data_IF_215136902413
#
_entry.id   IF_215136902413
#
_cell.length_a   1.000
_cell.length_b   1.000
_cell.length_c   1.000
_cell.angle_alpha   90.00
_cell.angle_beta   90.00
_cell.angle_gamma   90.00
#
_symmetry.space_group_name_H-M   'P 1'
#
loop_
_entity.id
_entity.type
_entity.pdbx_description
1 polymer ?
#
# COMPACT_ATOMS: atom_id res chain seq x y z
N UNK A 1 -19.35 26.92 -7.60
CA UNK A 1 -20.62 26.70 -7.28
C UNK A 1 -20.66 25.46 -6.42
N UNK A 2 -21.13 26.03 -5.23
CA UNK A 2 -21.26 24.96 -4.39
C UNK A 2 -21.86 23.60 -4.43
N UNK A 3 -20.86 22.44 -4.72
CA UNK A 3 -21.28 21.45 -5.35
C UNK A 3 -21.45 20.40 -3.57
N UNK A 4 -22.51 20.48 -3.40
CA UNK A 4 -22.84 19.60 -2.09
C UNK A 4 -23.35 17.92 -2.53
N UNK A 5 -22.39 16.80 -1.28
CA UNK A 5 -22.65 15.79 -1.45
C UNK A 5 -24.26 15.24 -0.77
N UNK A 6 -24.59 14.21 -1.89
CA UNK A 6 -26.08 13.51 -0.81
C UNK A 6 -25.87 13.41 0.20
N UNK A 7 -26.53 13.56 1.06
CA UNK A 7 -26.86 13.45 2.74
C UNK A 7 -27.31 11.77 2.89
N UNK A 8 -27.99 11.10 2.00
CA UNK A 8 -28.16 9.91 1.82
C UNK A 8 -26.65 9.14 2.03
N UNK A 9 -25.59 9.32 0.93
CA UNK A 9 -24.84 8.84 1.41
C UNK A 9 -23.40 9.32 2.09
N UNK A 10 -23.66 10.57 3.12
CA UNK A 10 -23.08 10.47 4.26
C UNK A 10 -22.44 8.98 5.17
N UNK A 11 -23.21 8.06 5.47
CA UNK A 11 -22.96 7.13 5.83
C UNK A 11 -21.71 6.02 5.16
N UNK A 12 -22.13 6.10 4.17
CA UNK A 12 -21.38 5.40 3.45
C UNK A 12 -20.41 5.81 2.95
N UNK A 13 -19.71 6.95 2.80
CA UNK A 13 -18.71 8.03 2.26
C UNK A 13 -17.95 7.65 3.30
N UNK A 14 -18.30 8.14 5.03
CA UNK A 14 -17.47 8.18 6.33
C UNK A 14 -16.78 6.80 6.53
N UNK A 15 -17.56 5.63 6.06
CA UNK A 15 -17.39 4.05 6.24
C UNK A 15 -16.07 3.87 5.54
N UNK A 16 -16.56 4.54 4.18
CA UNK A 16 -15.79 3.93 2.71
C UNK A 16 -14.30 4.93 3.14
N UNK A 17 -14.67 6.03 3.34
CA UNK A 17 -13.29 7.05 4.09
C UNK A 17 -12.15 6.43 4.95
N UNK A 18 -13.08 5.76 6.40
CA UNK A 18 -12.27 5.17 6.97
C UNK A 18 -11.43 4.00 6.51
N UNK A 19 -12.24 3.49 5.97
CA UNK A 19 -11.57 1.96 4.91
C UNK A 19 -10.47 2.59 3.71
N UNK A 20 -10.54 3.45 3.63
CA UNK A 20 -9.14 4.01 2.34
C UNK A 20 -8.23 4.01 3.26
N UNK A 21 -8.34 5.08 4.36
CA UNK A 21 -7.11 5.27 5.12
C UNK A 21 -6.34 4.17 5.86
N UNK A 22 -7.44 3.32 6.07
CA UNK A 22 -7.04 2.41 6.91
C UNK A 22 -6.01 1.15 6.03
N UNK A 23 -6.18 1.08 4.31
CA UNK A 23 -5.60 0.35 3.29
C UNK A 23 -4.53 1.80 3.21
N UNK A 24 -4.13 2.85 3.17
CA UNK A 24 -3.25 3.13 3.00
C UNK A 24 -2.31 3.48 4.03
N UNK A 25 -2.73 3.20 5.07
CA UNK A 25 -1.48 3.23 6.21
C UNK A 25 -0.93 1.05 6.26
N UNK A 26 -2.14 0.57 6.00
CA UNK A 26 -1.44 -0.51 5.56
C UNK A 26 -0.86 -0.79 5.05
N UNK A 27 -0.50 0.21 3.63
CA UNK A 27 0.00 -0.06 2.36
C UNK A 27 1.45 0.43 2.37
N UNK A 28 1.72 2.16 3.49
CA UNK A 28 2.69 2.60 3.96
C UNK A 28 3.98 1.98 5.01
N UNK A 29 3.05 0.87 5.48
CA UNK A 29 3.64 0.06 6.44
C UNK A 29 4.41 -1.33 5.71
N UNK A 30 3.22 -1.86 4.86
CA UNK A 30 3.67 -2.55 3.99
C UNK A 30 5.23 -2.60 2.99
N UNK A 31 5.08 -1.23 2.54
CA UNK A 31 6.04 -0.68 1.86
C UNK A 31 7.41 -0.21 2.74
N UNK A 32 7.25 -0.08 4.06
CA UNK A 32 8.53 0.20 4.26
C UNK A 32 9.26 -1.13 4.54
N UNK A 33 8.52 -2.13 5.45
CA UNK A 33 8.71 -3.56 5.37
C UNK A 33 9.44 -4.01 4.27
N UNK A 34 8.62 -4.21 3.11
CA UNK A 34 9.25 -4.40 1.71
C UNK A 34 10.69 -3.25 1.31
N UNK A 35 10.86 -2.14 1.79
CA UNK A 35 12.14 -1.69 1.48
C UNK A 35 13.08 -2.37 2.52
N UNK A 36 12.92 -2.23 3.72
CA UNK A 36 13.46 -3.17 4.42
C UNK A 36 14.42 -4.26 3.99
N UNK A 37 13.24 -5.68 3.93
CA UNK A 37 13.02 -6.80 2.99
C UNK A 37 14.14 -6.79 1.76
N UNK A 38 14.22 -5.33 0.70
CA UNK A 38 15.67 -5.45 -0.08
C UNK A 38 16.45 -5.04 0.48
N UNK A 39 16.82 -4.26 1.39
CA UNK A 39 17.90 -3.64 2.17
C UNK A 39 19.00 -4.62 2.73
N UNK A 40 18.03 -5.81 3.12
CA UNK A 40 18.67 -6.73 3.77
C UNK A 40 19.71 -7.52 3.34
N UNK A 41 20.74 -7.45 3.94
CA UNK A 41 22.29 -7.98 3.37
C UNK A 41 22.33 -9.71 3.92
N UNK A 42 21.19 -10.34 3.85
CA UNK A 42 20.99 -12.13 4.12
C UNK A 42 22.16 -12.50 2.62
N UNK A 43 21.49 -11.82 1.65
CA UNK A 43 22.58 -12.82 0.49
C UNK A 43 23.77 -12.65 0.28
N UNK A 44 24.55 -11.33 0.82
CA UNK A 44 25.87 -11.43 1.24
C UNK A 44 26.58 -13.01 1.77
N UNK A 45 26.19 -13.23 2.69
CA UNK A 45 26.17 -14.32 3.77
C UNK A 45 25.89 -15.49 2.77
N UNK A 46 25.05 -15.34 1.66
CA UNK A 46 24.56 -16.69 0.24
C UNK A 46 25.34 -16.72 -0.32
N UNK A 47 26.27 -15.21 -1.16
CA UNK A 47 27.51 -15.39 -1.79
C UNK A 47 28.46 -15.78 -1.15
N UNK A 48 28.72 -15.84 -0.30
CA UNK A 48 30.19 -15.79 1.12
C UNK A 48 30.27 -17.72 0.80
N UNK A 49 28.94 -18.35 1.40
CA UNK A 49 28.59 -19.47 0.94
C UNK A 49 28.98 -20.43 0.15
N UNK A 50 28.32 -19.88 -1.27
CA UNK A 50 28.70 -20.12 -2.05
C UNK A 50 29.89 -20.17 -2.91
N UNK A 51 31.04 -19.54 -2.49
CA UNK A 51 32.38 -19.18 -2.66
C UNK A 51 32.97 -20.63 -2.54
N UNK A 52 32.66 -21.32 -0.70
CA UNK A 52 33.37 -22.21 -0.25
C UNK A 52 32.08 -23.68 -0.57
N UNK A 53 31.17 -23.29 -1.82
CA UNK A 53 30.65 -24.63 -2.61
C UNK A 53 31.44 -25.71 -3.55
N UNK A 54 32.63 -25.12 -3.92
CA UNK A 54 33.80 -26.00 -4.34
C UNK A 54 34.57 -26.91 -3.50
N UNK A 55 34.44 -26.49 -2.22
CA UNK A 55 35.17 -27.60 -1.21
C UNK A 55 33.97 -28.22 -0.52
N UNK A 56 32.39 -28.18 -0.76
CA UNK A 56 31.73 -28.97 -0.15
C UNK A 56 30.46 -28.78 -0.44
N UNK A 57 29.19 -29.87 -0.91
CA UNK A 57 28.23 -29.88 -1.11
C UNK A 57 27.12 -29.38 0.23
N UNK A 58 27.83 -29.23 1.39
CA UNK A 58 27.00 -28.69 2.69
C UNK A 58 27.04 -27.07 2.35
N UNK A 59 27.91 -26.36 1.93
CA UNK A 59 27.84 -24.68 1.27
C UNK A 59 27.20 -24.57 0.64
N UNK A 60 27.16 -25.28 -0.25
CA UNK A 60 26.15 -25.42 -1.55
C UNK A 60 24.43 -25.56 -1.24
N UNK A 61 24.33 -26.17 -0.32
CA UNK A 61 22.65 -26.20 0.28
C UNK A 61 22.39 -25.37 1.37
N UNK A 62 24.05 -24.36 2.17
CA UNK A 62 23.63 -23.19 3.37
C UNK A 62 23.35 -22.00 2.32
N UNK A 63 23.77 -21.88 1.21
CA UNK A 63 23.65 -20.81 0.18
C UNK A 63 22.49 -20.98 -0.07
N UNK A 64 21.83 -22.14 -0.86
CA UNK A 64 20.48 -22.07 -1.54
C UNK A 64 19.44 -22.13 -0.40
N UNK A 65 19.76 -22.04 0.84
CA UNK A 65 18.84 -21.69 2.07
C UNK A 65 18.95 -20.31 2.62
N UNK A 66 19.77 -19.55 2.27
CA UNK A 66 20.30 -18.20 2.20
C UNK A 66 19.60 -17.26 1.40
N UNK A 67 19.87 -17.58 0.15
CA UNK A 67 18.88 -17.33 -1.02
C UNK A 67 17.31 -17.22 -1.30
N UNK A 68 16.91 -18.84 -0.53
CA UNK A 68 15.75 -19.02 -0.42
C UNK A 68 14.95 -18.26 0.69
N UNK A 69 16.06 -17.79 1.66
CA UNK A 69 15.27 -17.22 3.09
C UNK A 69 14.86 -15.51 2.87
N UNK A 70 15.93 -15.00 1.63
CA UNK A 70 15.97 -13.71 1.01
C UNK A 70 15.00 -13.23 0.44
N UNK A 71 14.69 -14.23 -0.52
CA UNK A 71 13.73 -13.97 -1.79
C UNK A 71 12.64 -14.42 -1.44
N UNK A 72 12.18 -15.34 -0.60
CA UNK A 72 11.17 -15.77 0.42
C UNK A 72 10.50 -14.14 0.62
N UNK A 73 11.87 -13.58 1.83
CA UNK A 73 11.20 -12.31 2.31
C UNK A 73 10.36 -11.06 1.78
N UNK A 74 11.62 -11.04 0.66
CA UNK A 74 11.27 -10.09 -0.40
C UNK A 74 9.56 -10.06 -1.45
N UNK A 75 9.27 -11.49 -1.54
CA UNK A 75 8.04 -12.01 -1.80
C UNK A 75 6.66 -11.37 -1.17
N UNK A 76 7.39 -12.50 -0.02
CA UNK A 76 6.38 -11.68 1.07
C UNK A 76 5.89 -10.77 0.81
N UNK A 77 6.86 -9.68 1.42
CA UNK A 77 6.29 -8.45 1.30
C UNK A 77 5.58 -7.78 0.76
N UNK A 78 6.34 -8.31 -0.84
CA UNK A 78 5.60 -7.34 -1.99
C UNK A 78 4.20 -7.99 -2.07
N UNK A 79 4.17 -9.25 -1.47
CA UNK A 79 2.30 -9.77 -1.48
C UNK A 79 1.99 -8.96 -0.40
N UNK A 80 2.22 -8.41 0.31
CA UNK A 80 1.30 -7.68 1.77
C UNK A 80 1.21 -6.12 0.89
N UNK A 81 2.20 -5.48 -0.04
CA UNK A 81 1.82 -4.54 -0.53
C UNK A 81 1.22 -4.53 -1.68
N UNK A 82 0.90 -5.56 -2.35
CA UNK A 82 -0.03 -5.76 -3.20
C UNK A 82 -1.41 -5.92 -2.67
N UNK A 83 -1.53 -6.61 -1.42
CA UNK A 83 -3.27 -6.82 -1.07
C UNK A 83 -3.90 -5.28 -0.67
N UNK A 84 -2.79 -4.69 0.27
CA UNK A 84 -3.42 -3.27 0.59
C UNK A 84 -3.31 -2.34 -0.56
N UNK A 85 -2.42 -2.73 -1.43
CA UNK A 85 -2.77 -1.51 -2.71
C UNK A 85 -4.33 -2.36 -3.54
N UNK A 86 -4.47 -3.65 -3.16
CA UNK A 86 -5.57 -3.64 -4.46
C UNK A 86 -7.08 -3.53 -3.34
N UNK A 87 -6.94 -3.15 -1.85
CA UNK A 87 -8.03 -2.77 -1.07
C UNK A 87 -8.30 -1.22 -0.62
N UNK A 88 -6.69 -0.76 -1.75
CA UNK A 88 -7.20 1.36 -1.71
C UNK A 88 -7.92 0.69 -2.88
N UNK A 89 -7.25 0.38 -4.19
CA UNK A 89 -7.49 0.35 -5.17
C UNK A 89 -9.32 0.55 -5.73
N UNK A 90 -9.92 -0.85 -4.89
CA UNK A 90 -11.28 -0.92 -4.37
C UNK A 90 -12.01 0.22 -3.63
N UNK A 91 -11.53 0.76 -3.29
CA UNK A 91 -11.93 2.13 -2.24
C UNK A 91 -12.19 3.34 -3.02
N UNK A 92 -10.78 3.47 -3.71
CA UNK A 92 -10.43 4.54 -4.69
C UNK A 92 -11.44 4.59 -5.77
N UNK A 93 -12.00 3.45 -6.13
CA UNK A 93 -12.12 3.14 -7.62
C UNK A 93 -14.05 3.57 -6.82
N UNK A 94 -14.36 2.86 -5.96
CA UNK A 94 -15.74 3.35 -5.48
C UNK A 94 -15.88 5.41 -5.57
N UNK A 95 -14.82 5.64 -4.46
CA UNK A 95 -15.22 7.45 -4.68
C UNK A 95 -14.88 7.67 -6.25
N UNK A 96 -14.25 7.52 -6.75
CA UNK A 96 -13.97 7.85 -8.99
C UNK A 96 -15.58 7.62 -9.14
N UNK A 97 -16.10 6.66 -8.75
CA UNK A 97 -17.32 6.60 -9.13
C UNK A 97 -18.50 7.46 -9.05
N UNK A 98 -18.15 8.04 -7.82
CA UNK A 98 -19.03 9.33 -7.21
C UNK A 98 -18.20 10.53 -7.45
N UNK A 99 -17.66 10.52 -8.18
CA UNK A 99 -16.98 12.12 -8.84
C UNK A 99 -15.73 12.54 -8.02
N UNK A 100 -15.83 11.91 -6.79
CA UNK A 100 -14.22 12.26 -6.30
C UNK A 100 -13.39 11.31 -6.33
N UNK A 101 -11.78 11.75 -5.67
CA UNK A 101 -10.55 11.50 -5.57
C UNK A 101 -10.02 11.62 -4.59
N UNK A 102 -8.86 10.77 -4.79
CA UNK A 102 -7.68 10.82 -3.15
C UNK A 102 -6.53 12.17 -4.01
N UNK A 103 -5.97 12.87 -3.10
CA UNK A 103 -4.50 12.91 -2.64
C UNK A 103 -3.77 12.56 -1.73
N UNK A 104 -3.08 11.79 -2.04
CA UNK A 104 -2.29 10.67 -0.53
C UNK A 104 -3.64 10.22 0.24
N UNK A 105 -3.90 11.15 1.55
CA UNK A 105 -4.84 10.86 2.81
C UNK A 105 -5.84 12.40 2.20
N UNK A 106 -6.06 13.37 1.59
CA UNK A 106 -6.62 13.81 1.43
C UNK A 106 -8.04 13.83 0.46
N UNK A 107 -9.28 14.19 0.70
CA UNK A 107 -10.44 14.05 -0.84
C UNK A 107 -10.60 15.08 -1.48
N UNK A 108 -10.78 15.39 -2.89
CA UNK A 108 -11.28 16.14 -3.46
C UNK A 108 -12.49 15.72 -4.46
N UNK A 109 -12.92 16.80 -5.19
CA UNK A 109 -13.68 16.73 -6.18
C UNK A 109 -13.15 16.16 -7.56
N UNK A 110 -13.18 15.62 -8.11
CA UNK A 110 -12.57 15.02 -9.58
C UNK A 110 -12.06 15.74 -10.11
N UNK A 111 -13.22 16.73 -10.78
CA UNK A 111 -12.97 18.22 -11.12
C UNK A 111 -11.98 19.15 -10.99
N UNK A 112 -11.46 19.04 -9.70
CA UNK A 112 -10.46 19.96 -8.92
C UNK A 112 -8.97 19.40 -9.34
N UNK A 113 -8.80 19.81 -10.47
CA UNK A 113 -7.29 19.83 -10.88
C UNK A 113 -5.80 20.38 -9.83
N UNK A 114 -6.71 21.57 -9.28
CA UNK A 114 -5.71 22.26 -8.65
C UNK A 114 -5.59 22.41 -6.94
N UNK A 115 -6.22 21.20 -6.74
CA UNK A 115 -6.82 20.82 -5.44
C UNK A 115 -6.89 21.70 -4.38
N UNK A 116 -7.41 22.41 -4.60
CA UNK A 116 -8.02 24.26 -3.67
C UNK A 116 -9.15 23.54 -2.82
N UNK A 117 -9.93 22.71 -3.07
CA UNK A 117 -10.91 22.55 -2.38
C UNK A 117 -11.00 21.46 -1.49
N UNK A 118 -10.16 20.92 -0.48
CA UNK A 118 -10.20 19.61 0.87
C UNK A 118 -11.39 19.05 0.81
N UNK A 119 -12.02 18.09 0.95
CA UNK A 119 -13.28 17.49 1.48
C UNK A 119 -13.04 16.92 2.61
N UNK A 120 -13.78 17.14 3.62
CA UNK A 120 -13.70 16.67 4.63
C UNK A 120 -15.43 15.68 4.82
N UNK A 121 -15.28 14.20 4.63
CA UNK A 121 -16.47 13.66 4.89
C UNK A 121 -17.38 14.21 5.71
N UNK A 122 -16.68 14.37 7.27
CA UNK A 122 -17.12 14.53 8.62
C UNK A 122 -17.82 15.71 8.59
N UNK A 123 -17.58 16.74 7.77
CA UNK A 123 -18.08 18.09 7.66
C UNK A 123 -19.76 18.52 6.90
N UNK A 124 -21.00 18.76 8.23
CA UNK A 124 -21.86 18.20 7.84
C UNK A 124 -22.10 19.63 6.73
N UNK A 125 -21.93 20.36 6.51
CA UNK A 125 -22.50 21.77 5.76
C UNK A 125 -22.05 21.07 3.73
N UNK A 126 -20.96 20.40 3.80
CA UNK A 126 -20.98 19.40 2.22
C UNK A 126 -21.93 18.92 1.88
N UNK A 127 -22.81 18.27 3.08
CA UNK A 127 -24.38 18.09 2.20
C UNK A 127 -25.60 18.67 2.26
N UNK A 128 -26.49 18.18 1.26
CA UNK A 128 -27.80 18.45 1.08
C UNK A 128 -28.66 17.57 0.71
#
# INVERSE_FOLDING_TARGET
>A
MDRKLSSEDKFNLQQNFRRYLKFQDQYEIANETAKEARASRVWVAGVLALLFALASDFFLGASAALFGLYFYRIMMASMKVGAAEEGRGDTDRWFAGKGLKFEGRILYFRDDQMLEAPLDPFNDSLYQ
#
